data_IF_470761783564
#
_entry.id   IF_470761783564
#
_cell.length_a   1.000
_cell.length_b   1.000
_cell.length_c   1.000
_cell.angle_alpha   90.00
_cell.angle_beta   90.00
_cell.angle_gamma   90.00
#
_symmetry.space_group_name_H-M   'P 1'
#
loop_
_entity.id
_entity.type
_entity.pdbx_description
1 polymer ?
#
# COMPACT_ATOMS: atom_id res chain seq x y z
N UNK A 1 -27.33 -9.97 -32.33
CA UNK A 1 -27.51 -10.39 -30.87
C UNK A 1 -27.57 -8.77 -30.49
N UNK A 2 -27.79 -7.80 -30.37
CA UNK A 2 -27.80 -6.25 -30.16
C UNK A 2 -27.61 -5.76 -28.89
N UNK A 3 -26.52 -5.71 -28.08
CA UNK A 3 -26.92 -5.18 -26.53
C UNK A 3 -27.61 -4.07 -26.81
N UNK A 4 -28.34 -4.11 -25.73
CA UNK A 4 -28.74 -2.77 -25.96
C UNK A 4 -27.98 -1.81 -24.87
N UNK A 5 -28.21 -0.47 -25.16
CA UNK A 5 -27.35 0.96 -24.12
C UNK A 5 -28.06 0.52 -22.66
N UNK A 6 -29.27 0.31 -21.94
CA UNK A 6 -29.64 -0.57 -20.80
C UNK A 6 -29.02 -1.56 -20.22
N UNK A 7 -28.54 -2.39 -21.15
CA UNK A 7 -27.41 -3.10 -20.72
C UNK A 7 -26.23 -3.11 -21.08
N UNK A 8 -25.93 -2.24 -21.73
CA UNK A 8 -24.27 -1.73 -21.20
C UNK A 8 -24.42 -1.21 -20.01
N UNK A 9 -25.19 -0.14 -19.71
CA UNK A 9 -25.24 0.59 -18.69
C UNK A 9 -25.63 0.06 -17.39
N UNK A 10 -25.68 -1.42 -17.18
CA UNK A 10 -26.31 -1.91 -15.81
C UNK A 10 -24.92 -2.84 -15.51
N UNK A 11 -23.99 -3.15 -16.64
CA UNK A 11 -22.78 -3.92 -16.82
C UNK A 11 -21.59 -2.86 -15.87
N UNK A 12 -22.08 -1.83 -16.84
CA UNK A 12 -21.12 -0.92 -16.38
C UNK A 12 -20.82 -0.59 -14.60
N UNK A 13 -22.36 -0.42 -14.38
CA UNK A 13 -22.48 0.46 -12.66
C UNK A 13 -22.51 -1.38 -12.43
N UNK A 14 -22.81 -2.52 -12.13
CA UNK A 14 -22.36 -3.50 -11.77
C UNK A 14 -20.72 -4.00 -11.49
N UNK A 15 -20.06 -3.48 -12.04
CA UNK A 15 -18.47 -3.62 -12.74
C UNK A 15 -18.09 -2.43 -11.80
N UNK A 16 -18.27 -1.51 -11.77
CA UNK A 16 -18.21 0.06 -10.78
C UNK A 16 -18.59 -0.69 -8.91
N UNK A 17 -19.80 -1.04 -8.92
CA UNK A 17 -19.97 -1.79 -7.35
C UNK A 17 -19.00 -2.59 -7.21
N UNK A 18 -18.94 -3.80 -7.71
CA UNK A 18 -18.05 -4.68 -7.86
C UNK A 18 -16.55 -3.71 -7.00
N UNK A 19 -16.03 -2.83 -7.84
CA UNK A 19 -14.62 -2.32 -7.87
C UNK A 19 -14.76 -1.36 -6.58
N UNK A 20 -15.57 -0.93 -6.52
CA UNK A 20 -15.46 -0.38 -4.51
C UNK A 20 -16.11 -1.67 -3.54
N UNK A 21 -16.86 -2.08 -3.73
CA UNK A 21 -16.73 -3.29 -2.28
C UNK A 21 -15.44 -3.81 -2.20
N UNK A 22 -15.17 -4.35 -3.42
CA UNK A 22 -13.60 -4.74 -3.23
C UNK A 22 -12.22 -3.26 -2.68
N UNK A 23 -12.99 -2.20 -3.48
CA UNK A 23 -11.63 -1.19 -2.47
C UNK A 23 -11.92 -1.50 -1.03
N UNK A 24 -13.36 -1.55 -0.34
CA UNK A 24 -13.43 -1.31 1.13
C UNK A 24 -13.42 -2.23 1.89
N UNK A 25 -12.87 -3.21 0.94
CA UNK A 25 -12.95 -4.77 1.86
C UNK A 25 -11.36 -5.12 1.69
N UNK A 26 -10.50 -4.40 0.89
CA UNK A 26 -9.05 -4.87 0.99
C UNK A 26 -8.22 -4.64 1.96
N UNK A 27 -7.73 -5.96 2.43
CA UNK A 27 -7.44 -5.88 3.69
C UNK A 27 -5.92 -6.18 4.33
N UNK A 28 -5.07 -6.09 4.96
CA UNK A 28 -3.65 -6.67 4.97
C UNK A 28 -3.62 -7.69 4.68
N UNK A 29 -4.31 -8.83 5.17
CA UNK A 29 -4.40 -10.40 4.65
C UNK A 29 -4.30 -10.64 3.38
N UNK A 30 -5.44 -9.76 2.77
CA UNK A 30 -5.32 -10.12 1.66
C UNK A 30 -4.32 -9.49 0.37
N UNK A 31 -3.42 -8.09 0.90
CA UNK A 31 -2.37 -7.91 0.39
C UNK A 31 -1.29 -8.80 0.11
N UNK A 32 -1.14 -9.29 1.44
CA UNK A 32 -0.03 -10.65 2.11
C UNK A 32 -0.61 -11.76 1.52
N UNK A 33 -1.77 -11.70 1.27
CA UNK A 33 -2.51 -13.85 0.16
C UNK A 33 -1.87 -13.49 -0.91
N UNK A 34 -1.80 -11.61 -1.78
CA UNK A 34 -1.09 -11.75 -2.80
C UNK A 34 0.14 -12.03 -3.11
N UNK A 35 1.11 -10.82 -2.69
CA UNK A 35 2.38 -11.05 -2.48
C UNK A 35 3.09 -10.60 -0.98
N UNK A 36 3.43 -11.41 -0.55
CA UNK A 36 3.86 -12.46 0.79
C UNK A 36 4.96 -11.54 1.01
N UNK A 37 5.85 -10.77 0.25
CA UNK A 37 6.95 -9.93 0.33
C UNK A 37 6.45 -8.92 1.49
N UNK A 38 5.20 -8.49 1.33
CA UNK A 38 5.08 -7.69 2.32
C UNK A 38 5.13 -8.00 3.71
N UNK A 39 4.76 -8.94 4.23
CA UNK A 39 4.76 -9.77 5.45
C UNK A 39 6.42 -9.80 5.64
N UNK A 40 6.93 -10.55 4.76
CA UNK A 40 8.62 -10.32 5.13
C UNK A 40 9.28 -8.63 5.39
N UNK A 41 8.78 -7.59 4.33
CA UNK A 41 9.08 -6.55 4.86
C UNK A 41 8.63 -5.93 5.82
N UNK A 42 7.25 -6.42 6.55
CA UNK A 42 6.71 -6.17 8.05
C UNK A 42 7.99 -6.43 8.73
N UNK A 43 7.98 -7.93 8.87
CA UNK A 43 9.02 -8.42 9.97
C UNK A 43 10.61 -7.26 9.58
N UNK A 44 10.89 -7.33 8.65
CA UNK A 44 12.24 -6.37 8.84
C UNK A 44 11.80 -5.36 9.29
N UNK A 45 11.00 -4.31 9.25
CA UNK A 45 10.79 -3.35 10.05
C UNK A 45 10.51 -3.34 11.00
N UNK A 46 10.01 -4.51 11.72
CA UNK A 46 9.72 -4.57 13.25
C UNK A 46 11.23 -4.93 14.14
N UNK A 47 11.66 -5.56 13.01
CA UNK A 47 13.35 -6.13 13.69
C UNK A 47 13.94 -5.12 13.94
N UNK A 48 13.64 -3.28 13.37
CA UNK A 48 14.58 -2.59 13.59
C UNK A 48 14.85 -2.01 15.43
N UNK A 49 15.85 -2.03 15.82
CA UNK A 49 16.20 -1.62 16.72
C UNK A 49 16.89 -0.73 16.98
N UNK A 50 16.58 0.73 16.94
CA UNK A 50 16.75 2.05 17.11
C UNK A 50 18.45 2.44 18.00
N UNK A 51 19.37 3.07 17.33
CA UNK A 51 19.85 3.12 18.01
C UNK A 51 20.19 4.84 18.76
N UNK A 52 21.15 5.48 19.23
CA UNK A 52 21.00 6.73 19.96
C UNK A 52 20.25 7.89 19.03
N UNK A 53 20.67 8.07 17.85
CA UNK A 53 20.08 8.58 16.85
C UNK A 53 18.76 7.67 15.84
N UNK A 54 17.84 7.92 15.30
CA UNK A 54 17.01 7.39 14.59
C UNK A 54 15.60 8.63 14.18
N UNK A 55 15.61 8.00 12.79
CA UNK A 55 14.39 9.12 12.43
C UNK A 55 13.85 7.81 11.49
N UNK A 56 12.46 7.98 11.54
CA UNK A 56 11.66 7.30 10.81
C UNK A 56 11.48 7.62 9.28
N UNK A 57 11.11 9.13 8.93
CA UNK A 57 10.87 9.96 8.27
C UNK A 57 12.10 9.26 6.97
N UNK A 58 13.54 9.49 7.29
CA UNK A 58 14.87 9.89 6.75
C UNK A 58 15.02 8.09 6.20
N UNK A 59 14.51 7.05 7.34
CA UNK A 59 14.74 5.75 6.79
C UNK A 59 13.51 5.28 6.10
N UNK A 60 12.00 5.86 6.19
CA UNK A 60 11.04 5.31 5.41
C UNK A 60 11.16 5.90 3.55
N UNK A 61 11.75 6.94 3.63
CA UNK A 61 12.02 7.93 2.32
C UNK A 61 12.90 7.21 1.49
N UNK A 62 14.36 7.10 2.18
CA UNK A 62 15.57 6.86 1.64
C UNK A 62 15.22 5.22 1.57
N UNK A 63 15.34 3.77 2.27
CA UNK A 63 15.37 2.50 2.62
C UNK A 63 13.78 2.10 1.92
N UNK A 64 12.64 2.18 2.81
CA UNK A 64 11.52 1.40 2.06
C UNK A 64 10.32 2.08 1.15
N UNK A 65 10.03 3.36 1.00
CA UNK A 65 9.46 4.38 0.01
C UNK A 65 9.98 3.24 -1.22
N UNK A 66 11.16 3.82 -1.80
CA UNK A 66 11.76 3.05 -3.06
C UNK A 66 11.39 1.79 -2.98
N UNK A 67 10.98 0.68 -2.14
CA UNK A 67 10.72 -0.93 -2.23
C UNK A 67 9.29 -1.34 -2.32
N UNK A 68 8.53 -0.33 -2.03
CA UNK A 68 7.15 -0.78 -2.20
C UNK A 68 6.49 0.09 -3.34
N UNK A 69 7.31 1.24 -3.88
CA UNK A 69 6.68 1.67 -5.04
C UNK A 69 6.54 1.08 -6.18
N UNK A 70 7.47 0.06 -6.49
CA UNK A 70 7.68 -0.84 -7.27
C UNK A 70 6.54 -2.19 -7.48
N UNK A 71 6.09 -2.42 -6.05
CA UNK A 71 5.17 -3.68 -5.74
C UNK A 71 3.71 -3.37 -5.64
N UNK A 72 3.37 -1.97 -5.15
CA UNK A 72 2.08 -1.43 -4.85
C UNK A 72 1.51 0.20 -5.39
N UNK A 73 0.52 0.36 -5.74
CA UNK A 73 0.20 1.73 -5.99
C UNK A 73 -0.02 1.94 -7.92
N UNK A 74 0.63 3.14 -8.13
CA UNK A 74 0.43 3.89 -9.48
C UNK A 74 1.70 3.36 -10.21
N UNK A 75 3.02 3.51 -9.67
CA UNK A 75 4.36 2.98 -10.20
C UNK A 75 4.64 1.46 -10.31
N UNK A 76 3.78 0.55 -9.92
CA UNK A 76 3.77 -0.28 -9.84
C UNK A 76 3.66 -1.29 -11.43
N UNK A 77 4.52 -1.86 -11.81
CA UNK A 77 4.67 -2.75 -12.84
C UNK A 77 3.46 -3.38 -13.62
N UNK A 78 3.51 -3.54 -15.22
CA UNK A 78 2.31 -4.30 -15.36
C UNK A 78 2.16 -5.63 -15.19
N UNK A 79 2.77 -6.15 -14.78
CA UNK A 79 3.00 -7.53 -14.16
C UNK A 79 1.68 -7.66 -12.50
N UNK A 80 2.29 -6.71 -12.15
CA UNK A 80 1.54 -6.18 -10.68
C UNK A 80 0.20 -6.38 -10.88
N UNK A 81 -0.63 -7.59 -10.15
CA UNK A 81 -2.11 -7.69 -10.19
C UNK A 81 -2.66 -5.78 -9.65
N UNK A 82 -3.85 -5.88 -10.80
CA UNK A 82 -4.48 -4.77 -10.93
C UNK A 82 -4.69 -4.02 -9.51
N UNK A 83 -5.59 -5.48 -8.27
CA UNK A 83 -5.81 -4.73 -6.84
C UNK A 83 -4.78 -4.35 -6.13
N UNK A 84 -3.83 -4.59 -6.16
CA UNK A 84 -2.61 -3.55 -5.91
C UNK A 84 -2.10 -2.57 -6.21
N UNK A 85 -2.54 -2.11 -7.92
CA UNK A 85 -2.09 -0.87 -8.27
C UNK A 85 -3.43 0.42 -7.80
N UNK A 86 -4.24 -0.32 -6.89
CA UNK A 86 -5.26 1.20 -6.63
C UNK A 86 -4.91 1.89 -5.36
N UNK A 87 -5.10 3.31 -5.24
CA UNK A 87 -4.23 3.92 -4.23
C UNK A 87 -4.74 3.26 -2.99
N UNK A 88 -5.68 2.68 -2.68
CA UNK A 88 -5.95 2.08 -1.18
C UNK A 88 -5.36 0.74 -0.85
N UNK A 89 -4.68 0.16 -1.87
CA UNK A 89 -3.42 -1.04 -1.64
C UNK A 89 -2.33 -0.33 -1.40
N UNK A 90 -1.97 0.92 -1.68
CA UNK A 90 -0.70 1.54 -1.68
C UNK A 90 -1.17 2.61 -0.21
N UNK A 91 -2.38 3.06 0.20
CA UNK A 91 -2.57 3.34 1.17
C UNK A 91 -2.33 2.14 2.72
N UNK A 92 -2.64 1.35 2.46
CA UNK A 92 -2.55 0.85 3.33
C UNK A 92 -1.53 -0.26 3.53
N UNK A 93 -0.52 0.02 2.90
CA UNK A 93 0.84 -0.56 2.32
C UNK A 93 1.58 0.26 3.39
N UNK A 94 1.49 1.63 2.61
CA UNK A 94 2.10 2.63 3.21
C UNK A 94 1.60 3.11 5.08
N UNK A 95 0.74 3.08 5.42
CA UNK A 95 0.31 3.08 7.04
C UNK A 95 0.81 2.25 7.41
N UNK A 96 0.74 0.75 7.32
CA UNK A 96 0.45 -0.55 8.31
C UNK A 96 2.59 -0.71 8.27
N UNK A 97 3.40 -0.57 6.82
CA UNK A 97 4.80 -0.50 7.25
C UNK A 97 5.40 1.25 7.97
N UNK A 98 4.87 2.04 7.73
CA UNK A 98 5.50 3.25 8.46
C UNK A 98 5.25 2.81 9.67
N UNK A 99 4.11 2.90 10.02
CA UNK A 99 3.82 2.54 11.22
C UNK A 99 4.28 1.87 12.60
N UNK A 100 4.80 0.94 11.81
CA UNK A 100 5.68 -0.44 12.24
C UNK A 100 7.34 -0.07 12.31
N UNK A 101 7.73 1.35 11.76
CA UNK A 101 8.98 1.96 12.53
C UNK A 101 8.99 2.59 13.59
N UNK A 102 10.06 2.13 14.11
CA UNK A 102 10.41 2.94 15.34
C UNK A 102 9.97 4.50 15.97
N UNK A 103 9.82 5.00 16.65
CA UNK A 103 9.62 6.19 17.22
C UNK A 103 11.32 7.01 16.60
N UNK A 104 10.90 8.19 16.32
CA UNK A 104 11.85 8.92 16.26
C UNK A 104 12.78 9.32 17.45
N UNK A 105 14.43 9.20 17.51
CA UNK A 105 14.98 9.77 18.57
C UNK A 105 16.27 10.28 18.27
N UNK A 106 16.20 11.61 18.75
CA UNK A 106 17.21 12.56 18.12
C UNK A 106 17.60 13.19 17.12
N UNK A 107 16.64 13.19 16.18
CA UNK A 107 16.20 13.99 14.82
C UNK A 107 15.59 15.02 15.40
N UNK A 108 16.05 15.63 14.08
CA UNK A 108 14.85 17.53 14.05
C UNK A 108 13.68 17.38 13.35
N UNK A 109 13.09 15.93 13.40
CA UNK A 109 12.01 15.80 12.35
C UNK A 109 10.11 16.33 13.13
N UNK A 110 10.90 16.64 15.02
CA UNK A 110 9.62 17.57 15.09
C UNK A 110 10.15 18.75 14.98
N UNK A 111 10.92 19.48 14.05
CA UNK A 111 11.10 20.73 13.85
C UNK A 111 10.17 21.11 12.79
N UNK A 112 9.11 21.05 12.13
CA UNK A 112 8.32 21.83 11.27
C UNK A 112 6.73 21.78 11.68
N UNK A 113 6.12 22.07 12.07
CA UNK A 113 4.52 22.60 12.19
C UNK A 113 4.50 24.09 11.93
#
# INVERSE_FOLDING_TARGET
>A
MLITGDTLLSRFRERESRRESIRQKLTWETIVAIDPFFDDLLHEIEGIKPGERFCANDTWYKKYKPIILNRVGWYAPNYVPEILKIERAYDLVYQRLYDALPDCKGCGCFTGF
#
